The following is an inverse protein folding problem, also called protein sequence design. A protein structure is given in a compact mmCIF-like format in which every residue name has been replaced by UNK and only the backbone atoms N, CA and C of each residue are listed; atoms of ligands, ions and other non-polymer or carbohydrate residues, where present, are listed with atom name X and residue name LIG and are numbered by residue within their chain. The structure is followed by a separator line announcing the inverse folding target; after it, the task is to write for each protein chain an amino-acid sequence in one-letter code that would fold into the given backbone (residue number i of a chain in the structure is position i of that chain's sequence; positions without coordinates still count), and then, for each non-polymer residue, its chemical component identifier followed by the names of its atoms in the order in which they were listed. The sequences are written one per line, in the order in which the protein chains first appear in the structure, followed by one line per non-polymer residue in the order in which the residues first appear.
data_IF_082748549863
#
_entry.id   IF_082748549863
#
_cell.length_a   1.000
_cell.length_b   1.000
_cell.length_c   1.000
_cell.angle_alpha   90.00
_cell.angle_beta   90.00
_cell.angle_gamma   90.00
#
_symmetry.space_group_name_H-M   'P 1'
#
loop_
_entity.id
_entity.type
_entity.pdbx_description
1 polymer ?
#
# COMPACT_ATOMS: atom_id res chain seq x y z
N UNK A 1 18.27 -8.27 -29.15
CA UNK A 1 16.78 -8.25 -28.00
C UNK A 1 16.96 -9.77 -27.70
N UNK A 2 17.73 -11.35 -28.74
CA UNK A 2 17.76 -12.67 -27.96
C UNK A 2 19.26 -12.50 -27.34
N UNK A 3 20.32 -11.75 -27.34
CA UNK A 3 21.57 -11.47 -26.93
C UNK A 3 21.50 -11.49 -25.39
N UNK A 4 20.65 -10.26 -24.97
CA UNK A 4 19.96 -9.98 -23.54
C UNK A 4 18.77 -10.48 -22.60
N UNK A 5 18.64 -11.72 -23.27
CA UNK A 5 17.59 -12.33 -22.99
C UNK A 5 18.37 -13.58 -22.24
N UNK A 6 19.54 -13.85 -23.31
CA UNK A 6 20.09 -14.95 -23.14
C UNK A 6 21.15 -15.25 -22.01
N UNK A 7 21.55 -13.93 -21.60
CA UNK A 7 22.27 -13.19 -20.72
C UNK A 7 21.64 -13.67 -19.47
N UNK A 8 20.43 -12.95 -19.12
CA UNK A 8 19.27 -12.85 -18.00
C UNK A 8 18.98 -14.56 -17.97
N UNK A 9 18.83 -15.70 -18.36
CA UNK A 9 18.25 -16.91 -18.58
C UNK A 9 19.81 -17.89 -18.11
N UNK A 10 20.90 -17.44 -18.18
CA UNK A 10 22.35 -18.35 -18.11
C UNK A 10 22.38 -18.20 -16.40
N UNK A 11 21.67 -19.35 -15.93
CA UNK A 11 21.82 -19.87 -14.74
C UNK A 11 23.21 -19.90 -13.90
N UNK A 12 24.51 -20.12 -14.52
CA UNK A 12 25.82 -19.77 -13.85
C UNK A 12 26.58 -18.06 -13.62
N UNK A 13 25.78 -17.99 -14.51
CA UNK A 13 26.42 -15.83 -14.77
C UNK A 13 25.46 -15.50 -13.69
N UNK A 14 24.27 -15.76 -13.48
CA UNK A 14 22.93 -15.59 -12.26
C UNK A 14 23.54 -15.59 -10.76
N UNK A 15 24.01 -16.80 -10.77
CA UNK A 15 24.29 -17.45 -9.38
C UNK A 15 25.76 -16.50 -9.06
N UNK A 16 26.99 -16.41 -10.37
CA UNK A 16 28.14 -15.66 -9.81
C UNK A 16 27.94 -14.68 -9.37
N UNK A 17 26.87 -13.53 -10.10
CA UNK A 17 26.21 -12.23 -10.31
C UNK A 17 25.72 -12.23 -8.71
N UNK A 18 25.05 -13.54 -8.13
CA UNK A 18 24.87 -13.30 -6.74
C UNK A 18 25.57 -13.42 -5.31
N UNK A 19 26.52 -14.73 -5.58
CA UNK A 19 27.80 -14.58 -4.69
C UNK A 19 28.18 -12.96 -4.76
N UNK A 20 28.89 -12.20 -5.77
CA UNK A 20 29.63 -11.09 -5.62
C UNK A 20 28.73 -10.18 -5.40
N UNK A 21 27.14 -10.43 -5.18
CA UNK A 21 26.25 -9.54 -4.80
C UNK A 21 26.38 -9.20 -3.26
N UNK A 22 26.35 -10.64 -2.51
CA UNK A 22 26.11 -11.25 -1.19
C UNK A 22 27.90 -10.62 -0.33
N UNK A 23 28.70 -10.77 -1.22
CA UNK A 23 30.11 -10.52 -0.46
C UNK A 23 29.65 -8.99 -0.18
N UNK A 24 29.82 -8.41 -0.94
CA UNK A 24 29.34 -6.81 -0.96
C UNK A 24 28.68 -6.30 0.48
N UNK A 25 29.82 -5.48 1.56
CA UNK A 25 29.25 -4.44 1.96
C UNK A 25 27.89 -4.18 2.38
N UNK A 26 26.84 -4.00 3.01
CA UNK A 26 25.23 -3.70 2.80
C UNK A 26 25.45 -2.17 2.98
N UNK A 27 26.47 -1.60 2.89
CA UNK A 27 26.48 0.24 2.64
C UNK A 27 26.61 0.29 1.41
N UNK A 28 27.26 -0.10 0.71
CA UNK A 28 27.54 -0.74 -0.80
C UNK A 28 26.62 -1.19 -1.33
N UNK A 29 26.28 -2.14 -0.86
CA UNK A 29 24.73 -3.04 -1.84
C UNK A 29 23.52 -2.09 -1.59
N UNK A 30 23.30 -1.42 -0.57
CA UNK A 30 21.86 -0.44 -0.33
C UNK A 30 22.06 0.41 -1.30
N UNK A 31 23.40 1.36 -1.38
CA UNK A 31 24.06 2.55 -2.37
C UNK A 31 23.73 2.07 -3.68
N UNK A 32 24.24 0.88 -4.54
CA UNK A 32 24.37 0.34 -5.21
C UNK A 32 22.86 -0.09 -6.11
N UNK A 33 21.67 -0.35 -5.13
CA UNK A 33 20.37 -1.08 -5.54
C UNK A 33 19.67 0.62 -5.28
N UNK A 34 19.73 1.75 -4.97
CA UNK A 34 18.98 2.71 -4.52
C UNK A 34 19.63 3.57 -6.54
N UNK A 35 20.66 3.21 -6.74
CA UNK A 35 20.48 3.86 -7.44
C UNK A 35 20.68 3.30 -9.02
N UNK A 36 20.46 2.03 -8.99
CA UNK A 36 20.02 0.95 -10.13
C UNK A 36 18.50 1.45 -10.25
N UNK A 37 18.13 1.40 -8.73
CA UNK A 37 16.03 1.59 -8.97
C UNK A 37 15.89 3.42 -9.41
N UNK A 38 16.86 4.20 -9.45
CA UNK A 38 16.89 5.27 -9.60
C UNK A 38 16.72 5.76 -11.04
N UNK A 39 17.91 4.84 -11.82
CA UNK A 39 17.94 5.16 -13.30
C UNK A 39 16.87 4.28 -13.57
N UNK A 40 16.76 3.23 -13.06
CA UNK A 40 15.34 2.57 -13.78
C UNK A 40 13.80 2.99 -14.10
N UNK A 41 14.00 3.72 -13.03
CA UNK A 41 13.06 4.66 -12.61
C UNK A 41 12.53 5.76 -14.03
N UNK A 42 13.96 6.50 -14.11
CA UNK A 42 14.70 7.70 -14.86
C UNK A 42 13.96 6.91 -16.31
N UNK A 43 14.82 5.77 -16.89
CA UNK A 43 14.22 5.19 -17.99
C UNK A 43 13.06 5.38 -18.32
N UNK A 44 12.21 4.26 -17.34
CA UNK A 44 11.18 4.25 -17.60
C UNK A 44 10.40 5.37 -18.02
N UNK A 45 10.38 5.84 -17.28
CA UNK A 45 9.68 7.60 -17.29
C UNK A 45 9.93 8.05 -18.74
N UNK A 46 11.22 8.04 -18.82
CA UNK A 46 11.93 8.45 -20.22
C UNK A 46 11.19 7.75 -21.79
N UNK A 47 10.77 6.60 -21.34
CA UNK A 47 10.02 5.50 -22.66
C UNK A 47 8.75 5.60 -22.45
N UNK A 48 7.90 6.53 -21.57
CA UNK A 48 6.69 6.56 -21.86
C UNK A 48 6.02 5.15 -21.24
N UNK A 49 6.70 4.20 -20.70
CA UNK A 49 6.09 2.91 -19.81
C UNK A 49 5.26 3.44 -18.65
N UNK A 50 5.27 4.84 -18.09
CA UNK A 50 4.12 5.12 -17.06
C UNK A 50 3.06 6.08 -17.22
N UNK A 51 2.90 6.38 -18.66
CA UNK A 51 1.76 6.69 -19.36
C UNK A 51 0.81 6.02 -18.82
N UNK A 52 0.45 5.38 -18.51
CA UNK A 52 -0.73 4.58 -18.48
C UNK A 52 -2.33 5.55 -17.68
N UNK A 53 -2.90 6.37 -18.98
CA UNK A 53 -3.90 6.87 -18.25
C UNK A 53 -5.38 5.97 -18.08
N UNK A 54 -5.00 4.57 -18.68
CA UNK A 54 -6.50 3.50 -18.49
C UNK A 54 -6.59 2.91 -17.18
N UNK A 55 -7.57 2.64 -16.94
CA UNK A 55 -7.70 1.79 -15.23
C UNK A 55 -7.00 -0.06 -16.02
N UNK A 56 -6.48 -0.37 -15.14
CA UNK A 56 -5.64 -1.30 -15.03
C UNK A 56 -6.97 -2.52 -14.86
N UNK A 57 -7.21 -3.29 -15.91
CA UNK A 57 -8.38 -4.36 -16.00
C UNK A 57 -8.28 -5.26 -14.85
N UNK A 58 -9.71 -5.52 -13.84
CA UNK A 58 -9.34 -6.15 -12.66
C UNK A 58 -8.78 -7.60 -12.44
N UNK A 59 -9.27 -8.57 -13.83
CA UNK A 59 -7.90 -9.64 -13.90
C UNK A 59 -6.76 -9.24 -14.27
N UNK A 60 -6.20 -7.79 -14.12
CA UNK A 60 -4.42 -7.45 -14.45
C UNK A 60 -3.92 -6.87 -13.28
N UNK A 61 -4.79 -6.81 -12.51
CA UNK A 61 -4.12 -5.76 -10.92
C UNK A 61 -3.42 -6.70 -10.30
N UNK A 62 -1.97 -6.49 -10.40
CA UNK A 62 -1.00 -7.25 -9.59
C UNK A 62 -1.43 -6.52 -8.18
N UNK A 63 -1.53 -8.00 -7.26
CA UNK A 63 -1.29 -8.06 -5.92
C UNK A 63 -0.07 -9.03 -5.73
N UNK A 64 0.45 -8.84 -3.92
CA UNK A 64 1.15 -9.93 -3.61
C UNK A 64 1.03 -9.83 -1.98
N UNK A 65 0.82 -10.80 -1.64
CA UNK A 65 0.39 -11.20 0.06
C UNK A 65 1.35 -12.60 0.28
N UNK A 66 2.08 -12.31 1.12
CA UNK A 66 2.88 -13.06 2.20
C UNK A 66 2.56 -14.43 3.01
N UNK A 67 1.26 -13.80 4.04
CA UNK A 67 0.91 -14.11 4.73
C UNK A 67 -0.47 -14.84 4.49
N UNK A 68 -0.62 -15.29 2.87
CA UNK A 68 -2.19 -15.70 2.54
C UNK A 68 -3.28 -14.64 2.04
N UNK A 69 -4.31 -14.44 1.61
CA UNK A 69 -5.30 -13.75 1.65
C UNK A 69 -6.20 -13.58 2.54
N UNK A 70 -6.37 -13.58 3.50
CA UNK A 70 -7.32 -13.47 4.41
C UNK A 70 -9.28 -12.83 3.71
N UNK A 71 -10.01 -13.99 3.92
CA UNK A 71 -11.77 -14.16 3.96
C UNK A 71 -12.17 -13.13 5.08
N UNK A 72 -12.82 -12.00 4.66
CA UNK A 72 -13.32 -11.41 5.74
C UNK A 72 -14.48 -11.85 5.24
N UNK A 73 -15.71 -11.70 6.00
CA UNK A 73 -17.27 -11.57 5.97
C UNK A 73 -17.31 -9.94 6.27
N UNK A 74 -18.21 -9.12 5.12
CA UNK A 74 -18.50 -7.87 5.30
C UNK A 74 -19.35 -7.23 6.43
N UNK A 75 -20.57 -8.46 6.52
CA UNK A 75 -21.46 -8.63 7.15
C UNK A 75 -20.94 -8.70 8.86
N UNK A 76 -19.96 -9.15 9.37
CA UNK A 76 -19.49 -9.71 10.39
C UNK A 76 -18.10 -8.75 10.76
N UNK A 77 -17.64 -7.72 9.41
CA UNK A 77 -16.69 -6.71 9.69
C UNK A 77 -16.68 -5.71 10.28
N UNK A 78 -16.07 -5.48 11.63
CA UNK A 78 -15.85 -4.37 12.22
C UNK A 78 -14.30 -3.50 12.01
N UNK A 79 -14.48 -2.44 11.82
CA UNK A 79 -12.92 -1.83 12.29
C UNK A 79 -13.06 -0.60 13.43
N UNK A 80 -11.79 -1.06 13.89
CA UNK A 80 -11.25 -0.71 15.41
C UNK A 80 -10.91 0.59 14.81
N UNK A 81 -10.54 1.85 15.52
CA UNK A 81 -10.29 3.09 15.85
C UNK A 81 -9.71 2.93 17.29
N UNK A 82 -8.64 3.54 17.66
CA UNK A 82 -8.52 3.51 19.25
C UNK A 82 -6.57 3.80 19.88
N UNK A 83 -6.50 4.04 20.35
CA UNK A 83 -5.42 4.18 21.44
C UNK A 83 -5.15 6.24 21.48
N UNK A 84 -4.54 6.61 20.64
CA UNK A 84 -4.03 8.44 21.06
C UNK A 84 -5.39 9.06 20.42
N UNK A 85 -6.36 8.62 20.79
CA UNK A 85 -7.82 9.15 20.48
C UNK A 85 -8.17 9.25 21.97
N UNK A 86 -9.47 10.67 21.89
CA UNK A 86 -10.56 10.86 22.58
C UNK A 86 -11.81 9.71 23.07
N UNK A 87 -12.08 9.67 21.88
CA UNK A 87 -12.68 8.01 21.62
C UNK A 87 -12.77 7.17 21.04
N UNK A 88 -12.65 6.07 21.48
CA UNK A 88 -12.43 4.75 20.80
C UNK A 88 -13.62 4.73 19.81
N UNK A 89 -13.28 4.10 18.54
CA UNK A 89 -14.57 3.87 17.69
C UNK A 89 -14.61 2.07 17.02
N UNK A 90 -15.49 1.86 17.08
CA UNK A 90 -15.75 0.01 16.19
C UNK A 90 -16.71 0.81 15.13
N UNK A 91 -16.67 0.41 13.85
CA UNK A 91 -17.22 1.16 12.81
C UNK A 91 -17.99 -0.37 11.65
N UNK A 92 -18.76 -0.51 11.68
CA UNK A 92 -19.42 -1.49 10.69
C UNK A 92 -19.25 -0.93 9.42
N UNK A 93 -19.02 -2.27 8.73
CA UNK A 93 -19.07 -1.89 6.99
C UNK A 93 -20.08 -1.46 6.73
N UNK A 94 -21.30 -1.55 6.86
CA UNK A 94 -22.79 -1.19 6.53
C UNK A 94 -22.51 0.05 7.15
N UNK A 95 -21.92 0.54 8.39
CA UNK A 95 -21.63 2.00 8.90
C UNK A 95 -20.75 2.86 8.23
N UNK A 96 -19.28 2.37 7.72
CA UNK A 96 -18.41 2.71 6.94
C UNK A 96 -19.34 3.67 5.55
N UNK A 97 -20.07 2.68 5.56
CA UNK A 97 -20.58 3.41 3.89
C UNK A 97 -21.83 4.54 3.85
N UNK A 98 -21.57 4.39 5.04
CA UNK A 98 -22.66 6.21 5.64
C UNK A 98 -21.99 7.29 5.72
N UNK A 99 -20.16 7.52 5.73
CA UNK A 99 -19.47 8.08 5.55
C UNK A 99 -19.16 8.90 4.29
N UNK A 100 -18.89 10.29 4.02
CA UNK A 100 -19.01 10.69 2.56
C UNK A 100 -18.11 9.89 2.06
N UNK A 101 -18.90 9.04 0.27
CA UNK A 101 -17.78 8.76 -0.33
C UNK A 101 -16.97 9.34 -1.28
N UNK A 102 -15.81 8.73 -1.34
CA UNK A 102 -14.84 9.45 -2.10
C UNK A 102 -14.18 9.03 -3.66
N UNK A 103 -14.73 8.70 -5.00
CA UNK A 103 -14.13 8.00 -5.71
C UNK A 103 -12.25 8.75 -6.01
N UNK A 104 -11.93 8.36 -6.60
CA UNK A 104 -9.97 8.58 -6.97
C UNK A 104 -9.64 7.71 -8.08
N UNK A 105 -9.20 8.24 -9.13
CA UNK A 105 -7.86 7.46 -9.63
C UNK A 105 -6.80 7.56 -8.87
N UNK A 106 -6.27 6.00 -8.56
CA UNK A 106 -4.69 5.93 -8.01
C UNK A 106 -3.94 5.17 -8.97
N UNK A 107 -2.89 5.91 -9.12
CA UNK A 107 -1.19 4.82 -9.62
C UNK A 107 -0.93 4.47 -9.04
N UNK A 108 -0.46 2.95 -8.45
CA UNK A 108 0.29 2.32 -7.54
C UNK A 108 1.25 1.64 -7.85
N UNK A 109 1.98 2.12 -7.25
CA UNK A 109 3.91 1.49 -7.70
C UNK A 109 4.43 0.55 -6.92
N UNK A 110 4.59 -0.48 -7.67
CA UNK A 110 5.42 -1.27 -6.85
C UNK A 110 6.94 -1.51 -6.51
N UNK A 111 7.62 -1.87 -5.76
CA UNK A 111 8.98 -1.48 -5.56
C UNK A 111 9.79 -2.34 -6.78
N UNK A 112 8.76 -3.66 -7.15
CA UNK A 112 9.60 -4.44 -7.94
C UNK A 112 8.87 -3.87 -9.43
N UNK A 113 8.27 -2.46 -9.61
CA UNK A 113 8.32 -2.11 -11.13
C UNK A 113 6.73 -2.61 -11.86
N UNK A 114 6.18 -2.84 -11.04
CA UNK A 114 4.92 -3.08 -11.69
C UNK A 114 4.10 -1.94 -11.01
N UNK A 115 3.13 -1.16 -12.03
CA UNK A 115 1.88 -0.36 -11.87
C UNK A 115 0.47 -0.99 -11.81
N UNK A 116 -0.08 -0.43 -11.65
CA UNK A 116 -1.78 -0.52 -11.27
C UNK A 116 -1.93 0.91 -11.31
N UNK A 117 -3.03 0.88 -12.28
CA UNK A 117 -4.24 2.36 -12.16
C UNK A 117 -5.57 1.46 -11.91
N UNK A 118 -5.88 2.61 -10.76
CA UNK A 118 -7.56 1.67 -10.72
C UNK A 118 -8.15 3.04 -9.99
N UNK A 119 -9.32 3.33 -10.12
CA UNK A 119 -10.59 3.91 -9.31
C UNK A 119 -10.96 3.22 -8.32
N UNK A 120 -10.09 4.10 -7.07
CA UNK A 120 -10.14 3.53 -5.89
C UNK A 120 -12.17 4.35 -5.13
N UNK A 121 -12.74 3.83 -4.58
CA UNK A 121 -14.14 4.01 -4.02
C UNK A 121 -13.97 3.88 -2.05
N UNK A 122 -14.31 4.75 -1.55
CA UNK A 122 -14.39 4.56 0.06
C UNK A 122 -14.41 5.81 0.59
N UNK A 123 -13.81 5.95 1.98
CA UNK A 123 -14.09 6.92 2.77
C UNK A 123 -12.63 7.40 3.42
N UNK A 124 -12.87 9.22 3.08
CA UNK A 124 -11.97 9.65 3.25
C UNK A 124 -11.12 9.83 5.39
N UNK A 125 -9.91 8.93 4.91
CA UNK A 125 -9.32 8.94 6.53
C UNK A 125 -9.81 10.23 7.65
N UNK A 126 -9.22 11.87 6.87
CA UNK A 126 -9.83 12.19 8.03
C UNK A 126 -11.28 12.34 8.63
N UNK A 127 -12.14 12.59 7.44
CA UNK A 127 -13.31 12.27 7.80
C UNK A 127 -14.21 10.76 8.90
N UNK A 128 -13.22 10.32 8.46
CA UNK A 128 -13.81 9.14 9.58
C UNK A 128 -13.16 8.88 10.83
N UNK A 129 -11.30 9.61 10.79
CA UNK A 129 -10.49 9.85 12.25
C UNK A 129 -11.46 11.26 13.04
N UNK A 130 -12.27 11.61 12.45
CA UNK A 130 -12.98 13.28 13.02
C UNK A 130 -13.82 12.65 14.01
N UNK A 131 -14.56 11.94 14.25
CA UNK A 131 -15.21 10.91 15.27
C UNK A 131 -14.47 10.68 16.29
N UNK A 132 -13.19 10.33 16.38
CA UNK A 132 -12.20 9.58 17.27
C UNK A 132 -11.74 10.71 18.01
N UNK A 133 -11.69 11.69 17.59
CA UNK A 133 -11.26 13.32 17.88
C UNK A 133 -9.55 12.72 18.57
N UNK A 134 -8.53 12.60 17.47
CA UNK A 134 -7.38 12.30 17.81
C UNK A 134 -6.65 13.34 18.27
N UNK A 135 -5.90 12.81 19.83
CA UNK A 135 -5.19 13.10 20.55
C UNK A 135 -3.81 14.29 20.25
N UNK A 136 -3.73 15.37 20.42
CA UNK A 136 -2.90 16.44 19.76
C UNK A 136 -1.33 16.13 19.70
N UNK A 137 -0.93 15.07 20.72
CA UNK A 137 0.49 13.89 20.45
C UNK A 137 0.07 12.92 19.80
N UNK A 138 -0.82 12.70 19.17
CA UNK A 138 -1.27 11.63 17.83
C UNK A 138 -0.33 12.00 16.64
N UNK A 139 1.08 11.84 16.74
CA UNK A 139 1.51 11.73 15.09
C UNK A 139 2.09 10.70 14.52
N UNK A 140 1.48 9.70 14.36
CA UNK A 140 1.47 8.47 14.08
C UNK A 140 -0.02 7.73 13.45
N UNK A 141 -0.03 6.85 12.78
CA UNK A 141 -1.26 6.00 12.08
C UNK A 141 -0.41 4.93 11.89
N UNK A 142 -0.75 3.35 12.67
CA UNK A 142 -1.11 2.05 12.28
C UNK A 142 -1.74 1.73 12.04
N UNK A 143 -1.41 0.59 10.67
CA UNK A 143 -3.10 0.18 9.91
C UNK A 143 -2.66 -1.22 9.97
N UNK A 144 -3.49 -2.26 11.27
CA UNK A 144 -3.03 -3.79 11.27
C UNK A 144 -4.39 -4.11 10.25
N UNK A 145 -3.12 -5.21 9.83
CA UNK A 145 -4.23 -6.15 9.07
C UNK A 145 -4.43 -7.74 9.18
N UNK A 146 -5.67 -7.91 8.84
CA UNK A 146 -6.81 -9.36 9.25
C UNK A 146 -5.56 -10.49 8.43
N UNK A 147 -4.06 -10.43 7.99
CA UNK A 147 -3.16 -11.32 8.37
C UNK A 147 -2.00 -11.31 8.71
N UNK A 148 -1.83 -10.21 9.93
CA UNK A 148 -1.09 -9.74 10.76
C UNK A 148 0.12 -8.79 10.41
N UNK A 149 0.02 -8.55 9.27
CA UNK A 149 0.98 -7.36 8.81
C UNK A 149 0.58 -6.17 9.01
N UNK A 150 1.18 -5.03 9.32
CA UNK A 150 0.99 -3.86 9.71
C UNK A 150 1.70 -3.09 8.45
N UNK A 151 1.36 -1.77 8.79
CA UNK A 151 2.31 -0.20 7.89
C UNK A 151 1.96 0.39 9.35
N UNK A 152 3.00 1.36 9.62
CA UNK A 152 3.23 2.82 10.10
C UNK A 152 3.30 3.81 9.04
N UNK A 153 2.78 5.20 9.52
CA UNK A 153 2.41 6.18 8.59
C UNK A 153 2.76 7.73 9.57
N UNK A 154 3.15 8.47 9.13
CA UNK A 154 3.50 9.96 10.08
C UNK A 154 1.71 10.60 9.42
N UNK A 155 1.21 10.24 11.09
CA UNK A 155 -0.55 10.74 10.09
C UNK A 155 -0.73 12.31 9.49
N UNK A 156 0.13 13.31 9.55
CA UNK A 156 0.03 14.05 9.13
C UNK A 156 0.24 14.10 7.54
N UNK A 157 1.21 13.58 7.04
CA UNK A 157 1.26 12.85 5.63
C UNK A 157 -0.08 12.29 5.05
N UNK A 158 -0.70 11.50 5.43
CA UNK A 158 -1.96 10.68 5.29
C UNK A 158 -3.23 12.20 4.96
N UNK A 159 -3.01 12.86 5.97
CA UNK A 159 -3.83 13.88 5.74
C UNK A 159 -4.18 14.88 5.16
N UNK A 160 -2.49 15.32 5.00
CA UNK A 160 -1.90 16.23 3.84
C UNK A 160 -2.77 15.52 2.09
N UNK A 161 -1.96 14.38 2.14
CA UNK A 161 -2.02 13.58 0.96
C UNK A 161 -3.60 13.04 0.65
N UNK A 162 -4.62 13.10 1.48
CA UNK A 162 -5.64 12.99 1.55
C UNK A 162 -6.78 11.58 1.43
N UNK A 163 -5.19 10.88 2.24
CA UNK A 163 -5.59 8.91 2.18
C UNK A 163 -7.12 8.72 2.34
N UNK A 164 -7.27 7.88 1.68
CA UNK A 164 -8.74 6.87 1.48
C UNK A 164 -8.48 5.60 2.23
N UNK A 165 -9.83 4.95 2.59
CA UNK A 165 -9.57 3.78 3.13
C UNK A 165 -10.93 3.29 1.96
N UNK A 166 -10.89 2.36 1.04
CA UNK A 166 -11.14 2.23 0.13
C UNK A 166 -11.95 0.50 0.66
N UNK A 167 -12.79 0.11 -0.37
CA UNK A 167 -14.00 -0.65 -0.02
C UNK A 167 -14.02 -1.33 -2.21
N UNK A 168 -14.24 -0.39 -2.59
CA UNK A 168 -14.02 -1.21 -3.80
C UNK A 168 -12.88 -0.26 -4.64
N UNK A 169 -12.95 -1.30 -6.04
CA UNK A 169 -11.78 -0.82 -7.12
C UNK A 169 -12.55 -1.31 -8.47
N UNK A 170 -12.15 -0.25 -9.27
CA UNK A 170 -12.81 -0.28 -10.58
C UNK A 170 -14.45 -0.88 -10.66
N UNK A 171 -14.91 -0.36 -9.36
CA UNK A 171 -16.81 -0.69 -8.96
C UNK A 171 -17.00 -1.72 -8.54
N UNK A 172 -15.76 -2.66 -8.42
CA UNK A 172 -16.10 -4.31 -7.93
C UNK A 172 -15.46 -4.14 -6.49
N UNK A 173 -16.14 -5.02 -5.42
CA UNK A 173 -15.66 -5.00 -4.32
C UNK A 173 -14.43 -6.65 -4.95
N UNK A 174 -13.26 -6.07 -4.25
CA UNK A 174 -12.36 -7.25 -4.69
C UNK A 174 -11.42 -8.01 -3.35
N UNK A 175 -12.02 -8.93 -3.14
CA UNK A 175 -11.48 -9.77 -2.01
C UNK A 175 -9.43 -9.67 -1.24
N UNK A 176 -9.18 -10.18 -2.63
CA UNK A 176 -7.66 -10.48 -3.37
C UNK A 176 -6.96 -9.17 -2.72
N UNK A 177 -7.61 -7.56 -3.48
CA UNK A 177 -6.84 -6.85 -3.10
C UNK A 177 -7.37 -5.69 -2.28
N UNK A 178 -8.10 -6.57 -1.21
CA UNK A 178 -7.77 -5.82 0.59
C UNK A 178 -9.64 -5.23 1.33
N UNK A 179 -10.20 -6.13 0.18
CA UNK A 179 -11.67 -5.88 0.65
C UNK A 179 -11.67 -6.42 2.48
N UNK A 180 -12.87 -6.59 3.18
CA UNK A 180 -13.45 -4.98 2.54
C UNK A 180 -12.84 -3.79 2.94
N UNK A 181 -11.78 -3.52 3.48
CA UNK A 181 -11.28 -2.21 3.82
C UNK A 181 -9.97 -2.19 3.40
N UNK A 182 -9.24 -1.46 2.68
CA UNK A 182 -7.91 -0.61 2.71
C UNK A 182 -7.19 0.48 2.62
N UNK A 183 -5.85 0.70 3.07
CA UNK A 183 -5.51 1.88 2.82
C UNK A 183 -4.69 2.11 1.28
N UNK A 184 -5.26 3.46 0.91
CA UNK A 184 -5.28 4.06 -0.07
C UNK A 184 -4.37 5.37 0.13
N UNK A 185 -2.84 5.30 0.10
CA UNK A 185 -2.05 6.71 0.26
C UNK A 185 -1.29 7.37 -0.82
N UNK A 186 -1.79 8.16 -1.33
CA UNK A 186 -1.15 8.38 -2.73
C UNK A 186 0.04 9.40 -2.13
N UNK A 187 0.79 8.50 -3.26
CA UNK A 187 2.55 8.99 -3.75
C UNK A 187 3.60 7.78 -2.76
N UNK A 188 2.75 6.80 -2.03
CA UNK A 188 3.24 5.86 -1.34
C UNK A 188 3.37 4.54 -2.35
N UNK A 189 4.23 3.67 -2.10
CA UNK A 189 4.41 2.22 -2.68
C UNK A 189 3.26 1.05 -2.18
N UNK A 190 3.20 0.23 -3.14
CA UNK A 190 1.95 -0.45 -2.83
C UNK A 190 2.51 -1.22 -1.48
N UNK A 191 3.58 -1.60 -1.03
CA UNK A 191 3.75 -2.16 0.83
C UNK A 191 3.43 -1.46 1.35
N UNK A 192 3.38 -0.05 1.48
CA UNK A 192 2.68 0.89 2.27
C UNK A 192 1.32 1.09 2.28
N UNK A 193 0.59 0.11 1.49
CA UNK A 193 -0.89 0.57 1.40
C UNK A 193 -1.54 -0.89 1.81
N UNK A 194 -1.99 -0.96 3.41
CA UNK A 194 -2.49 -2.02 3.68
C UNK A 194 -3.72 -2.61 3.48
N UNK A 195 -3.55 -3.86 3.07
CA UNK A 195 -5.03 -4.36 2.79
C UNK A 195 -5.66 -4.89 4.01
N UNK A 196 -6.92 -5.30 3.57
CA UNK A 196 -7.82 -6.09 4.86
C UNK A 196 -7.63 -5.41 6.20
N UNK A 197 -7.38 -4.19 6.27
CA UNK A 197 -7.42 -3.34 7.44
C UNK A 197 -8.19 -3.43 8.38
N UNK A 198 -8.15 -4.05 9.70
CA UNK A 198 -8.93 -3.96 10.61
C UNK A 198 -8.69 -3.23 11.65
N UNK A 199 -7.57 -3.00 12.16
CA UNK A 199 -7.93 -1.69 13.05
C UNK A 199 -6.80 -0.70 12.48
N UNK A 200 -6.96 0.34 13.03
CA UNK A 200 -6.30 1.65 13.26
C UNK A 200 -5.84 2.13 14.32
N UNK A 201 -4.67 2.13 14.85
CA UNK A 201 -3.77 2.49 16.09
C UNK A 201 -2.98 3.81 16.02
N UNK A 202 -3.65 4.78 16.54
CA UNK A 202 -2.96 6.24 16.79
C UNK A 202 -2.40 6.20 17.85
N UNK A 203 -0.66 6.66 17.42
CA UNK A 203 0.33 6.88 18.42
C UNK A 203 1.13 8.17 18.56
N UNK A 204 1.93 8.04 19.12
CA UNK A 204 2.79 9.04 19.70
C UNK A 204 4.54 8.41 19.54
N UNK A 205 5.32 9.19 18.62
CA UNK A 205 6.34 8.75 17.79
C UNK A 205 6.05 7.51 17.33
N UNK A 206 7.16 7.28 16.51
CA UNK A 206 6.96 6.07 14.80
C UNK A 206 7.88 4.92 15.87
N UNK A 207 6.80 4.20 16.02
CA UNK A 207 6.90 2.55 16.17
C UNK A 207 7.78 2.09 14.56
N UNK A 208 8.79 0.97 14.23
CA UNK A 208 9.28 0.68 13.49
C UNK A 208 8.07 -0.09 13.09
N UNK A 209 7.61 -0.01 11.53
CA UNK A 209 6.88 -0.97 10.98
C UNK A 209 7.38 -0.67 9.44
N UNK A 210 7.01 -1.91 9.13
CA UNK A 210 7.23 -2.02 6.85
C UNK A 210 7.07 -1.01 6.45
#
# INVERSE_FOLDING_TARGET
MAFLTRLLTNRILLKAIWVIWIALPYPVRKRVTTECIRVLLVLKRAIGIFRQVELTPPGKIFTLSFWGDPHLDSEQFNLTVEDRVARSLSISFGALKTYPVVDRQITMDCVGGLRNNMMMRGVSLAALLEPAEPRPDADTAIFHRADGYFTTHPLADLIEADALLAYEINGQEAPVHGFPLRLVAPKKYGYKLAKWVVRIELASGSPLGY
#
